data_IF_490416050676
#
_entry.id   IF_490416050676
#
_cell.length_a   1.000
_cell.length_b   1.000
_cell.length_c   1.000
_cell.angle_alpha   90.00
_cell.angle_beta   90.00
_cell.angle_gamma   90.00
#
_symmetry.space_group_name_H-M   'P 1'
#
loop_
_entity.id
_entity.type
_entity.pdbx_description
1 polymer ?
#
# COMPACT_ATOMS: atom_id res chain seq x y z
N UNK A 1 -39.42 7.82 -14.48
CA UNK A 1 -37.36 7.71 -14.50
C UNK A 1 -37.37 6.39 -15.19
N UNK A 2 -36.72 6.28 -15.66
CA UNK A 2 -36.39 4.72 -16.35
C UNK A 2 -35.44 4.28 -15.12
N UNK A 3 -35.77 2.69 -14.93
CA UNK A 3 -35.01 2.29 -13.69
C UNK A 3 -33.09 1.99 -14.29
N UNK A 4 -32.86 2.59 -15.54
CA UNK A 4 -31.48 2.85 -16.15
C UNK A 4 -30.76 3.96 -15.75
N UNK A 5 -31.56 5.02 -15.41
CA UNK A 5 -31.17 6.02 -15.56
C UNK A 5 -31.06 6.22 -14.09
N UNK A 6 -31.98 5.57 -12.81
CA UNK A 6 -31.77 5.72 -12.10
C UNK A 6 -30.68 4.91 -10.98
N UNK A 7 -30.28 3.77 -11.75
CA UNK A 7 -28.63 3.23 -11.72
C UNK A 7 -27.26 3.98 -11.84
N UNK A 8 -27.55 4.53 -13.20
CA UNK A 8 -26.31 5.33 -13.56
C UNK A 8 -26.33 6.80 -12.70
N UNK A 9 -27.75 7.59 -11.92
CA UNK A 9 -27.35 8.26 -11.34
C UNK A 9 -27.12 7.59 -9.68
N UNK A 10 -27.60 7.14 -9.39
CA UNK A 10 -26.72 5.94 -8.21
C UNK A 10 -25.32 6.30 -8.21
N UNK A 11 -24.89 5.18 -9.07
CA UNK A 11 -23.55 5.85 -9.38
C UNK A 11 -22.39 6.56 -9.67
N UNK A 12 -23.01 7.71 -10.32
CA UNK A 12 -22.75 8.92 -10.51
C UNK A 12 -22.34 9.57 -8.76
N UNK A 13 -23.69 9.59 -8.21
CA UNK A 13 -23.61 10.23 -6.76
C UNK A 13 -22.67 9.21 -5.88
N UNK A 14 -22.70 8.01 -6.08
CA UNK A 14 -21.64 6.90 -4.75
C UNK A 14 -19.92 7.83 -5.43
N UNK A 15 -19.81 7.69 -6.86
CA UNK A 15 -18.63 7.91 -7.52
C UNK A 15 -18.06 9.79 -6.66
N UNK A 16 -19.10 10.77 -6.60
CA UNK A 16 -18.50 12.21 -6.36
C UNK A 16 -18.47 11.93 -5.27
N UNK A 17 -19.10 11.17 -4.08
CA UNK A 17 -19.17 11.09 -2.71
C UNK A 17 -17.28 10.46 -2.31
N UNK A 18 -17.32 9.35 -2.86
CA UNK A 18 -15.62 8.71 -2.83
C UNK A 18 -15.16 9.46 -2.64
N UNK A 19 -15.14 10.63 -4.32
CA UNK A 19 -14.10 11.24 -4.46
C UNK A 19 -13.87 12.39 -3.56
N UNK A 20 -15.14 13.15 -3.63
CA UNK A 20 -14.61 13.79 -2.31
C UNK A 20 -14.39 13.64 -0.75
N UNK A 21 -14.68 12.42 -0.62
CA UNK A 21 -14.13 11.78 0.35
C UNK A 21 -12.78 11.55 0.72
N UNK A 22 -12.23 11.34 -0.18
CA UNK A 22 -10.92 11.25 -0.58
C UNK A 22 -9.96 12.41 -0.39
N UNK A 23 -10.78 13.49 -1.10
CA UNK A 23 -9.93 15.11 -1.23
C UNK A 23 -10.29 15.53 0.12
N UNK A 24 -11.23 15.39 1.07
CA UNK A 24 -11.52 16.00 2.75
C UNK A 24 -10.65 15.19 3.70
N UNK A 25 -10.32 14.00 3.82
CA UNK A 25 -9.81 13.03 3.79
C UNK A 25 -7.97 13.60 4.13
N UNK A 26 -7.68 13.49 2.72
CA UNK A 26 -6.62 14.06 2.07
C UNK A 26 -5.90 15.58 2.86
N UNK A 27 -6.93 16.77 2.63
CA UNK A 27 -7.46 17.89 3.60
C UNK A 27 -6.94 17.57 5.18
N UNK A 28 -7.61 16.75 5.74
CA UNK A 28 -7.23 16.52 7.19
C UNK A 28 -6.34 16.25 7.16
N UNK A 29 -5.44 15.11 6.71
CA UNK A 29 -4.03 14.66 7.26
C UNK A 29 -3.22 15.87 7.02
N UNK A 30 -3.88 16.82 5.82
CA UNK A 30 -2.80 17.55 5.51
C UNK A 30 -2.64 18.84 6.55
N UNK A 31 -4.00 18.94 7.22
CA UNK A 31 -4.05 19.91 8.22
C UNK A 31 -3.24 20.05 9.64
N UNK A 32 -3.63 18.27 9.90
CA UNK A 32 -3.07 17.49 11.06
C UNK A 32 -1.47 17.24 11.04
N UNK A 33 -0.48 17.02 9.85
CA UNK A 33 0.52 17.40 9.68
C UNK A 33 1.17 18.54 9.68
N UNK A 34 0.35 19.49 9.25
CA UNK A 34 1.11 21.13 9.68
C UNK A 34 1.04 21.85 10.72
N UNK A 35 -0.49 21.34 11.38
CA UNK A 35 -0.45 22.20 12.15
C UNK A 35 -0.70 21.12 13.74
N UNK A 36 -0.53 20.02 13.47
CA UNK A 36 -0.55 19.28 14.83
C UNK A 36 0.53 18.30 14.90
N UNK A 37 1.20 18.26 14.58
CA UNK A 37 2.56 17.58 14.38
C UNK A 37 3.56 17.59 15.71
N UNK A 38 3.33 18.86 15.88
CA UNK A 38 4.41 19.45 16.63
C UNK A 38 4.05 18.44 17.98
N UNK A 39 2.83 18.85 18.58
CA UNK A 39 1.90 18.40 19.45
C UNK A 39 1.78 16.85 19.72
N UNK A 40 1.45 16.18 18.31
CA UNK A 40 1.60 14.70 18.39
C UNK A 40 2.70 14.04 18.78
N UNK A 41 3.90 14.64 18.26
CA UNK A 41 5.42 14.31 18.35
C UNK A 41 6.36 14.60 20.39
N UNK A 42 5.48 15.69 20.23
CA UNK A 42 5.35 16.08 22.08
C UNK A 42 4.99 15.08 23.35
N UNK A 43 3.70 14.18 22.73
CA UNK A 43 3.14 13.41 23.35
C UNK A 43 3.43 12.34 23.54
N UNK A 44 4.11 12.24 22.60
CA UNK A 44 5.45 10.55 22.36
C UNK A 44 6.23 10.37 22.22
N UNK A 45 6.69 11.41 23.41
CA UNK A 45 8.50 12.03 22.92
C UNK A 45 9.39 10.88 23.60
N UNK A 46 8.74 10.17 24.77
CA UNK A 46 9.48 8.91 25.21
C UNK A 46 9.22 7.33 24.08
N UNK A 47 8.98 7.82 22.60
CA UNK A 47 8.64 6.70 21.98
C UNK A 47 9.73 5.96 21.45
N UNK A 48 10.98 5.38 21.16
CA UNK A 48 11.98 5.28 20.11
C UNK A 48 11.52 5.29 18.62
N UNK A 49 10.13 4.91 18.20
CA UNK A 49 9.77 4.47 17.28
C UNK A 49 9.88 5.61 16.52
N UNK A 50 8.97 6.94 17.21
CA UNK A 50 9.25 8.53 16.84
C UNK A 50 10.23 9.27 16.39
N UNK A 51 10.99 8.78 16.81
CA UNK A 51 12.47 9.70 16.29
C UNK A 51 12.78 9.70 14.92
N UNK A 52 12.71 8.42 14.46
CA UNK A 52 12.60 8.69 12.50
C UNK A 52 11.40 9.89 12.04
N UNK A 53 10.19 9.92 12.83
CA UNK A 53 9.49 10.86 12.20
C UNK A 53 9.75 12.23 12.82
N UNK A 54 10.28 12.66 13.99
CA UNK A 54 11.13 14.11 14.38
C UNK A 54 11.69 14.51 13.22
N UNK A 55 12.54 13.66 12.64
CA UNK A 55 13.63 13.73 11.67
C UNK A 55 12.17 14.21 10.34
N UNK A 56 11.10 13.45 9.95
CA UNK A 56 10.50 13.25 9.05
C UNK A 56 9.51 15.04 9.39
N UNK A 57 9.48 15.13 10.45
CA UNK A 57 8.71 16.66 10.62
C UNK A 57 8.98 17.86 10.07
N UNK A 58 10.37 17.57 9.86
CA UNK A 58 11.40 18.85 8.98
C UNK A 58 11.63 18.51 7.42
N UNK A 59 11.50 17.60 7.05
CA UNK A 59 11.94 17.06 5.64
C UNK A 59 11.32 17.02 4.27
N UNK A 60 9.73 17.67 4.81
CA UNK A 60 8.72 17.69 3.56
C UNK A 60 7.39 17.73 4.01
N UNK A 61 6.48 17.55 3.02
CA UNK A 61 4.76 17.93 3.06
C UNK A 61 5.04 16.10 3.18
N UNK A 62 5.22 15.25 2.19
CA UNK A 62 4.94 13.71 1.88
C UNK A 62 5.61 13.08 3.05
N UNK A 63 6.70 13.66 3.61
CA UNK A 63 7.32 12.73 4.88
C UNK A 63 6.03 12.69 6.65
N UNK A 64 5.79 14.51 6.91
CA UNK A 64 4.23 14.22 7.79
C UNK A 64 3.42 14.15 7.06
N UNK A 65 2.87 13.58 6.26
CA UNK A 65 1.53 13.05 6.24
C UNK A 65 1.37 11.68 6.49
N UNK A 66 2.65 10.56 5.92
CA UNK A 66 3.11 9.52 6.12
C UNK A 66 3.39 9.23 7.95
N UNK A 67 4.14 10.12 8.72
CA UNK A 67 4.52 9.91 9.54
C UNK A 67 2.90 9.79 10.48
N UNK A 68 2.34 10.76 10.22
CA UNK A 68 0.94 10.86 11.32
C UNK A 68 -0.02 9.78 10.64
N UNK A 69 0.17 8.94 9.09
CA UNK A 69 -0.50 7.76 9.10
C UNK A 69 0.23 6.57 9.79
N UNK A 70 0.97 6.18 9.91
CA UNK A 70 2.15 5.47 10.38
C UNK A 70 1.71 5.54 12.39
N UNK A 71 1.82 6.53 13.09
CA UNK A 71 1.44 7.21 13.85
C UNK A 71 0.01 6.40 14.30
N UNK A 72 -1.24 7.10 13.81
CA UNK A 72 -2.28 6.95 13.79
C UNK A 72 -2.61 5.01 13.69
N UNK A 73 -1.83 4.28 12.61
CA UNK A 73 -2.12 3.13 12.98
C UNK A 73 -1.38 2.27 14.29
N UNK A 74 0.14 2.90 14.43
CA UNK A 74 0.49 2.50 16.30
C UNK A 74 -0.32 2.99 16.93
N UNK A 75 -1.11 3.92 17.37
CA UNK A 75 -2.31 4.44 18.36
C UNK A 75 -3.37 3.03 18.21
N UNK A 76 -3.68 2.64 17.20
CA UNK A 76 -4.42 1.79 17.05
C UNK A 76 -4.40 0.43 17.39
N UNK A 77 -2.97 0.14 17.29
CA UNK A 77 -2.80 -1.31 17.91
C UNK A 77 -1.61 -1.07 18.61
N UNK A 78 -1.03 -0.67 20.08
CA UNK A 78 -0.45 -0.36 20.49
C UNK A 78 0.36 -1.62 21.33
N UNK A 79 -0.18 -2.64 21.44
CA UNK A 79 -0.02 -3.59 22.37
C UNK A 79 1.50 -4.36 22.01
N UNK A 80 1.74 -4.83 21.03
CA UNK A 80 2.69 -5.20 20.34
C UNK A 80 3.67 -4.97 20.34
N UNK A 81 3.99 -3.11 20.26
CA UNK A 81 4.81 -2.39 20.27
C UNK A 81 5.19 -1.79 21.71
N UNK A 82 4.40 -1.91 22.59
CA UNK A 82 4.73 -2.26 24.19
C UNK A 82 5.70 -3.02 24.18
N UNK A 83 5.23 -4.08 23.92
CA UNK A 83 6.17 -5.65 24.45
C UNK A 83 7.31 -5.56 23.92
N UNK A 84 7.24 -4.83 22.30
CA UNK A 84 8.97 -4.89 22.19
C UNK A 84 9.84 -3.44 22.62
N UNK A 85 9.36 -2.93 23.22
CA UNK A 85 9.76 -1.54 23.77
C UNK A 85 10.11 -0.38 22.74
N UNK A 86 9.14 -0.74 21.73
CA UNK A 86 8.86 0.52 20.71
C UNK A 86 7.76 2.07 21.21
N UNK A 87 7.33 1.63 21.75
CA UNK A 87 6.24 2.52 22.62
C UNK A 87 6.27 2.36 24.20
N UNK A 88 6.44 3.66 24.35
CA UNK A 88 6.59 4.12 25.90
C UNK A 88 4.82 3.91 26.13
N UNK A 89 4.66 2.63 27.24
CA UNK A 89 3.19 2.78 28.07
C UNK A 89 2.84 3.61 28.22
N UNK A 90 3.60 4.69 29.23
CA UNK A 90 3.03 6.03 29.86
C UNK A 90 2.80 7.21 28.94
N UNK A 91 3.18 7.39 27.42
CA UNK A 91 2.77 8.37 26.57
C UNK A 91 1.98 7.67 25.59
N UNK A 92 1.45 6.56 25.52
CA UNK A 92 0.13 5.97 24.55
C UNK A 92 -0.96 6.02 25.66
N UNK A 93 -0.78 5.59 27.35
CA UNK A 93 -1.58 6.26 27.84
C UNK A 93 -2.21 7.27 28.56
N UNK A 94 -1.60 8.35 28.32
CA UNK A 94 -1.90 9.82 28.54
C UNK A 94 -2.16 10.76 27.17
N UNK A 95 -1.28 9.47 25.94
CA UNK A 95 -1.83 10.61 24.35
C UNK A 95 -3.64 10.52 24.99
N UNK A 96 -3.51 12.26 24.47
CA UNK A 96 -5.10 12.65 23.94
C UNK A 96 -5.79 12.05 23.43
N UNK A 97 -7.22 11.24 23.88
CA UNK A 97 -7.92 10.52 23.62
C UNK A 97 -8.82 10.94 21.95
N UNK A 98 -8.92 11.93 22.27
CA UNK A 98 -9.69 12.88 21.24
C UNK A 98 -8.75 12.68 19.93
N UNK A 99 -7.51 13.27 19.98
CA UNK A 99 -6.51 12.93 18.67
C UNK A 99 -6.25 11.59 18.44
N UNK A 100 -6.26 11.23 19.70
CA UNK A 100 -5.85 9.43 18.94
C UNK A 100 -7.26 9.16 18.06
N UNK A 101 -8.39 9.02 18.78
CA UNK A 101 -9.71 8.94 17.59
C UNK A 101 -9.39 9.75 16.45
N UNK A 102 -9.46 11.28 16.41
CA UNK A 102 -9.11 11.52 15.12
C UNK A 102 -8.29 11.30 14.01
N UNK A 103 -7.12 10.93 14.44
CA UNK A 103 -6.01 10.14 14.03
C UNK A 103 -6.69 8.72 13.20
N UNK A 104 -7.08 8.08 13.98
CA UNK A 104 -7.53 6.15 13.49
C UNK A 104 -8.35 7.01 12.76
N UNK A 105 -9.28 7.30 12.95
CA UNK A 105 -10.52 7.69 12.16
C UNK A 105 -10.44 8.11 10.81
N UNK A 106 -9.60 9.00 11.11
CA UNK A 106 -9.07 9.43 9.46
C UNK A 106 -7.85 8.54 8.57
N UNK A 107 -7.38 7.99 9.44
CA UNK A 107 -6.72 7.09 8.37
C UNK A 107 -7.97 5.80 8.13
N UNK A 108 -8.47 5.61 8.60
CA UNK A 108 -9.78 4.52 8.20
C UNK A 108 -10.44 4.59 6.80
N UNK A 109 -11.04 6.28 7.45
CA UNK A 109 -11.74 6.86 6.60
C UNK A 109 -11.14 6.61 5.12
N UNK A 110 -10.18 7.34 4.79
CA UNK A 110 -8.75 7.78 4.16
C UNK A 110 -8.50 5.84 3.26
N UNK A 111 -8.75 4.74 4.02
CA UNK A 111 -8.79 3.65 3.61
C UNK A 111 -9.92 3.17 2.53
N UNK A 112 -10.77 3.41 3.81
CA UNK A 112 -12.49 2.73 3.34
C UNK A 112 -12.48 3.83 1.71
N UNK A 113 -12.51 4.01 1.36
CA UNK A 113 -13.08 5.58 0.32
C UNK A 113 -12.23 4.89 -0.55
N UNK A 114 -10.88 5.09 -0.43
CA UNK A 114 -9.75 4.60 -1.26
C UNK A 114 -9.93 2.82 -1.58
N UNK A 115 -10.40 2.18 -0.83
CA UNK A 115 -10.75 0.99 -1.09
C UNK A 115 -12.27 0.46 -2.17
N UNK A 116 -13.44 1.55 -1.49
CA UNK A 116 -14.15 1.89 -2.32
C UNK A 116 -14.64 2.52 -3.63
N UNK A 117 -13.57 3.16 -3.81
CA UNK A 117 -13.18 3.88 -5.51
C UNK A 117 -13.02 2.36 -5.96
N UNK A 118 -11.47 1.36 -5.58
CA UNK A 118 -11.76 0.35 -6.23
C UNK A 118 -12.86 -0.26 -6.99
N UNK A 119 -13.33 -0.63 -5.70
CA UNK A 119 -14.80 -1.93 -5.62
C UNK A 119 -15.29 -1.48 -6.67
N UNK A 120 -15.79 0.08 -6.60
CA UNK A 120 -17.05 0.71 -7.66
C UNK A 120 -16.26 0.50 -8.62
N UNK A 121 -14.96 0.89 -9.08
CA UNK A 121 -14.57 0.90 -10.79
C UNK A 121 -14.06 -0.62 -11.25
N UNK A 122 -14.24 -1.43 -10.62
CA UNK A 122 -14.27 -3.33 -10.59
C UNK A 122 -15.46 -3.66 -10.96
N UNK A 123 -16.84 -2.80 -10.09
CA UNK A 123 -18.21 -2.91 -10.36
C UNK A 123 -18.61 -2.48 -11.79
N UNK A 124 -18.05 -1.51 -11.94
CA UNK A 124 -18.33 -0.50 -13.30
C UNK A 124 -17.68 -1.57 -14.58
N UNK A 125 -16.89 -1.74 -14.36
CA UNK A 125 -16.51 -3.04 -15.64
C UNK A 125 -17.00 -4.34 -15.82
N UNK A 126 -17.34 -4.72 -14.72
CA UNK A 126 -18.24 -6.06 -14.61
C UNK A 126 -20.01 -5.58 -15.34
N UNK A 127 -20.26 -4.36 -15.17
CA UNK A 127 -21.88 -3.62 -15.33
C UNK A 127 -21.48 -3.57 -16.86
N UNK A 128 -20.34 -3.12 -17.16
CA UNK A 128 -20.37 -2.43 -18.50
C UNK A 128 -19.95 -4.15 -19.02
N UNK A 129 -19.42 -4.61 -19.26
CA UNK A 129 -19.15 -6.53 -19.18
C UNK A 129 -20.65 -7.11 -19.36
N UNK A 130 -21.12 -6.99 -18.79
CA UNK A 130 -22.82 -7.80 -18.49
C UNK A 130 -24.04 -6.41 -19.81
N UNK A 131 -23.54 -5.55 -19.76
CA UNK A 131 -24.54 -4.73 -20.71
C UNK A 131 -23.31 -5.12 -22.43
N UNK A 132 -22.52 -5.43 -22.78
CA UNK A 132 -21.58 -5.68 -24.14
C UNK A 132 -22.00 -7.17 -24.07
N UNK A 133 -22.77 -7.98 -23.17
CA UNK A 133 -22.56 -9.42 -23.33
C UNK A 133 -23.06 -10.19 -25.06
N UNK A 134 -23.45 -9.28 -25.50
CA UNK A 134 -23.75 -9.45 -26.91
C UNK A 134 -22.70 -9.04 -28.36
N UNK A 135 -21.21 -8.36 -27.83
CA UNK A 135 -20.89 -7.93 -29.10
C UNK A 135 -19.18 -9.40 -28.63
N UNK A 136 -19.44 -10.59 -29.66
CA UNK A 136 -18.37 -11.19 -29.53
C UNK A 136 -17.32 -11.22 -30.57
N UNK A 137 -16.06 -10.48 -29.91
CA UNK A 137 -14.79 -10.77 -30.90
C UNK A 137 -14.62 -11.90 -31.61
N UNK A 138 -14.03 -12.67 -32.53
CA UNK A 138 -13.67 -13.92 -32.88
C UNK A 138 -12.20 -14.09 -33.40
N UNK A 139 -11.26 -14.56 -32.24
CA UNK A 139 -10.38 -14.87 -32.11
C UNK A 139 -10.04 -15.86 -33.28
N UNK A 140 -9.49 -15.85 -34.89
CA UNK A 140 -9.01 -17.51 -35.05
C UNK A 140 -7.40 -17.57 -34.62
N UNK A 141 -7.79 -18.81 -33.62
CA UNK A 141 -6.47 -19.25 -33.62
C UNK A 141 -5.94 -20.72 -34.65
N UNK A 142 -5.13 -20.43 -35.88
CA UNK A 142 -5.49 -21.17 -36.72
C UNK A 142 -6.24 -21.42 -37.53
N UNK A 143 -5.54 -22.66 -38.55
CA UNK A 143 -7.23 -22.70 -39.48
C UNK A 143 -8.30 -22.96 -39.07
N UNK A 144 -8.42 -23.68 -37.99
CA UNK A 144 -9.67 -24.30 -37.68
C UNK A 144 -10.01 -24.24 -36.38
N UNK A 145 -9.76 -23.12 -35.71
CA UNK A 145 -9.98 -23.00 -34.47
C UNK A 145 -10.55 -21.60 -34.73
N UNK A 146 -11.45 -20.67 -33.76
CA UNK A 146 -11.82 -19.62 -33.92
C UNK A 146 -12.93 -19.77 -32.19
N UNK A 147 -11.94 -19.12 -31.41
CA UNK A 147 -12.97 -18.29 -29.75
C UNK A 147 -13.95 -17.54 -29.63
N UNK A 148 -14.70 -17.41 -30.08
CA UNK A 148 -15.92 -16.02 -29.46
C UNK A 148 -15.67 -15.77 -27.88
N UNK A 149 -15.32 -14.90 -27.66
CA UNK A 149 -15.75 -14.15 -26.35
C UNK A 149 -15.72 -12.80 -26.17
N UNK A 150 -16.22 -12.40 -24.82
CA UNK A 150 -16.48 -10.79 -25.35
C UNK A 150 -15.03 -9.88 -24.97
N UNK A 151 -15.23 -8.79 -25.45
CA UNK A 151 -14.04 -8.14 -25.49
C UNK A 151 -13.34 -7.88 -24.30
N UNK A 152 -14.18 -7.08 -22.96
CA UNK A 152 -14.32 -7.12 -21.75
C UNK A 152 -13.80 -8.07 -21.00
N UNK A 153 -13.55 -9.63 -21.08
CA UNK A 153 -13.66 -10.46 -20.35
C UNK A 153 -12.12 -11.03 -20.00
N UNK A 154 -11.35 -10.67 -21.56
CA UNK A 154 -9.84 -11.20 -21.06
C UNK A 154 -9.09 -10.46 -19.82
N UNK A 155 -9.60 -8.66 -20.71
CA UNK A 155 -9.29 -7.74 -19.40
C UNK A 155 -9.52 -7.76 -18.05
N UNK A 156 -10.72 -8.37 -17.84
CA UNK A 156 -11.72 -8.46 -16.33
C UNK A 156 -10.64 -9.75 -15.75
N UNK A 157 -10.60 -10.94 -16.37
CA UNK A 157 -9.96 -12.05 -15.93
C UNK A 157 -8.77 -11.71 -15.58
N UNK A 158 -8.08 -11.01 -16.57
CA UNK A 158 -6.63 -10.22 -15.73
C UNK A 158 -6.37 -9.23 -14.60
N UNK A 159 -7.60 -8.34 -14.36
CA UNK A 159 -7.94 -7.78 -13.63
C UNK A 159 -7.82 -8.56 -11.93
N UNK A 160 -8.67 -9.12 -12.15
CA UNK A 160 -8.82 -10.18 -11.21
C UNK A 160 -7.94 -10.93 -10.66
N UNK A 161 -7.02 -11.65 -11.92
CA UNK A 161 -5.65 -12.34 -11.77
C UNK A 161 -4.93 -11.47 -10.81
N UNK A 162 -4.58 -10.67 -10.96
CA UNK A 162 -3.30 -9.81 -10.69
C UNK A 162 -4.30 -9.27 -9.04
N UNK A 163 -5.23 -8.86 -9.06
CA UNK A 163 -5.85 -8.87 -7.71
C UNK A 163 -5.47 -9.74 -6.99
N UNK A 164 -5.71 -11.60 -7.31
CA UNK A 164 -5.50 -12.43 -6.45
C UNK A 164 -3.79 -12.50 -6.37
N UNK A 165 -3.17 -12.52 -6.90
CA UNK A 165 -1.79 -12.12 -6.85
C UNK A 165 -1.32 -11.23 -6.39
N UNK A 166 -1.69 -9.83 -5.79
CA UNK A 166 -0.99 -9.23 -5.00
C UNK A 166 -1.68 -9.68 -4.02
N UNK A 167 -2.46 -9.81 -3.66
CA UNK A 167 -2.79 -10.35 -1.98
C UNK A 167 -2.31 -11.94 -1.66
N UNK A 168 -1.76 -12.75 -2.61
CA UNK A 168 -0.83 -13.89 -2.13
C UNK A 168 0.52 -12.93 -2.06
N UNK A 169 0.90 -12.51 -2.72
CA UNK A 169 2.60 -11.57 -2.57
C UNK A 169 2.40 -11.02 -1.28
N UNK A 170 1.50 -10.11 -1.29
CA UNK A 170 1.16 -9.63 0.28
C UNK A 170 1.34 -10.71 1.48
N UNK A 171 0.62 -11.59 1.12
CA UNK A 171 0.93 -13.13 2.12
C UNK A 171 2.27 -13.46 2.48
N UNK A 172 2.99 -13.78 1.79
CA UNK A 172 4.25 -14.01 1.23
C UNK A 172 4.80 -13.04 1.81
N UNK A 173 5.40 -11.92 1.75
CA UNK A 173 6.18 -10.63 2.15
C UNK A 173 5.91 -10.51 3.57
N UNK A 174 4.49 -10.53 4.37
CA UNK A 174 3.79 -10.80 5.42
C UNK A 174 5.00 -12.05 6.52
N UNK A 175 4.53 -12.99 5.74
CA UNK A 175 5.77 -14.52 5.84
C UNK A 175 6.80 -13.95 5.94
N UNK A 176 7.83 -13.97 5.13
CA UNK A 176 8.86 -13.66 4.72
C UNK A 176 9.53 -12.47 5.55
N UNK A 177 8.82 -11.52 6.20
CA UNK A 177 9.19 -11.02 7.48
C UNK A 177 9.93 -11.06 8.59
N UNK A 178 8.50 -12.07 9.09
CA UNK A 178 8.45 -12.74 10.56
C UNK A 178 9.54 -14.53 10.22
N UNK A 179 9.82 -14.65 9.26
CA UNK A 179 10.99 -15.47 9.03
C UNK A 179 12.03 -14.77 8.82
N UNK A 180 12.76 -13.62 8.39
CA UNK A 180 13.78 -13.16 8.01
C UNK A 180 14.09 -11.74 8.80
N UNK A 181 13.34 -11.17 9.47
CA UNK A 181 13.35 -9.71 10.06
C UNK A 181 14.98 -9.54 11.11
N UNK A 182 15.42 -11.00 11.43
CA UNK A 182 16.35 -10.89 12.40
C UNK A 182 18.00 -10.80 11.06
N UNK A 183 17.89 -11.47 9.98
CA UNK A 183 18.94 -11.59 9.05
C UNK A 183 19.08 -10.47 8.66
N UNK A 184 17.84 -9.78 8.32
CA UNK A 184 17.66 -8.11 7.54
C UNK A 184 18.22 -7.32 8.57
N UNK A 185 17.79 -7.41 9.45
CA UNK A 185 18.48 -6.51 10.53
C UNK A 185 20.12 -6.88 10.98
N UNK A 186 20.71 -7.67 10.87
CA UNK A 186 21.99 -8.41 10.93
C UNK A 186 23.24 -7.94 9.71
N UNK A 187 22.73 -8.13 8.77
CA UNK A 187 23.09 -7.69 7.25
C UNK A 187 22.73 -6.15 6.83
N UNK A 188 22.18 -5.71 7.40
CA UNK A 188 21.44 -4.53 6.99
C UNK A 188 21.35 -3.58 8.06
N UNK A 189 22.14 -3.89 9.17
CA UNK A 189 22.00 -2.26 10.04
C UNK A 189 22.28 -1.16 9.92
N UNK A 190 23.34 -1.07 9.14
CA UNK A 190 24.27 0.08 8.79
C UNK A 190 23.61 0.86 7.81
N UNK A 191 22.36 0.26 6.74
CA UNK A 191 22.00 0.55 6.02
C UNK A 191 20.77 1.82 6.12
N UNK A 192 20.95 3.08 5.62
CA UNK A 192 20.17 4.69 6.04
C UNK A 192 18.64 4.24 5.50
N UNK A 193 18.74 3.72 4.39
CA UNK A 193 17.62 3.12 3.96
C UNK A 193 16.33 1.75 4.69
N UNK A 194 17.08 0.97 5.70
CA UNK A 194 16.59 0.56 6.53
C UNK A 194 16.17 0.95 7.76
N UNK A 195 17.13 1.57 8.45
CA UNK A 195 16.88 2.31 9.86
C UNK A 195 15.90 3.18 9.64
N UNK A 196 15.37 4.15 8.68
CA UNK A 196 14.52 4.91 8.17
C UNK A 196 13.25 3.95 8.15
N UNK A 197 13.07 2.90 7.93
CA UNK A 197 12.23 2.14 7.93
C UNK A 197 11.64 0.55 8.64
N UNK A 198 12.54 0.92 9.62
CA UNK A 198 12.26 -0.20 10.63
C UNK A 198 11.22 -0.16 11.34
N UNK A 199 10.47 0.90 11.73
CA UNK A 199 9.50 1.31 12.49
C UNK A 199 8.50 0.64 11.56
N UNK A 200 8.00 0.55 10.09
CA UNK A 200 7.45 -0.62 9.02
C UNK A 200 7.37 -2.09 10.22
N UNK A 201 8.22 -2.77 10.69
CA UNK A 201 8.07 -3.73 11.37
C UNK A 201 6.98 -3.75 12.51
N UNK A 202 6.82 -3.11 12.74
CA UNK A 202 5.99 -2.43 13.88
C UNK A 202 4.30 -2.22 13.73
N UNK A 203 4.37 -1.99 12.54
CA UNK A 203 2.94 -1.21 11.82
C UNK A 203 1.92 -2.81 11.61
N UNK A 204 2.31 -3.66 12.15
CA UNK A 204 1.17 -4.48 12.31
C UNK A 204 1.04 -5.67 10.80
N UNK A 205 0.36 -6.29 9.91
CA UNK A 205 0.79 -6.89 9.16
C UNK A 205 1.15 -6.33 7.51
N UNK A 206 0.40 -4.89 7.93
CA UNK A 206 0.82 -4.05 6.80
C UNK A 206 2.02 -3.45 6.87
N UNK A 207 2.31 -2.99 7.72
CA UNK A 207 4.16 -2.66 8.19
C UNK A 207 4.70 -3.83 7.82
N UNK A 208 4.92 -4.66 8.12
CA UNK A 208 5.62 -5.89 7.82
C UNK A 208 5.76 -6.18 5.98
N UNK A 209 4.56 -6.28 5.71
CA UNK A 209 4.28 -5.82 3.78
C UNK A 209 4.92 -4.88 3.58
N UNK A 210 4.70 -3.85 4.08
CA UNK A 210 5.40 -2.64 2.97
C UNK A 210 6.90 -2.73 3.61
N UNK A 211 7.38 -3.02 4.86
CA UNK A 211 8.83 -3.17 5.40
C UNK A 211 9.74 -4.33 4.37
N UNK A 212 8.98 -5.54 4.17
CA UNK A 212 9.76 -6.27 3.40
C UNK A 212 9.88 -6.19 1.71
N UNK A 213 8.66 -5.42 1.00
CA UNK A 213 8.28 -5.05 0.25
C UNK A 213 9.70 -3.98 -0.24
N UNK A 214 9.87 -3.12 0.70
CA UNK A 214 10.73 -2.10 0.86
C UNK A 214 12.48 -2.63 0.99
N UNK A 215 12.78 -3.63 1.47
CA UNK A 215 14.23 -4.56 1.73
C UNK A 215 14.14 -5.10 -0.03
N UNK A 216 13.31 -5.76 -0.47
CA UNK A 216 13.08 -6.61 -1.65
C UNK A 216 13.56 -5.35 -3.16
N UNK A 217 12.52 -4.22 -2.81
CA UNK A 217 13.37 -3.56 -3.72
C UNK A 217 14.79 -2.54 -3.91
N UNK A 218 14.75 -2.51 -2.33
CA UNK A 218 16.49 -2.30 -1.96
C UNK A 218 17.37 -3.15 -2.78
N UNK A 219 17.29 -4.47 -2.27
CA UNK A 219 17.74 -5.49 -3.02
C UNK A 219 17.87 -5.70 -4.93
N UNK A 220 16.51 -6.08 -4.80
CA UNK A 220 16.38 -5.87 -6.48
C UNK A 220 16.96 -4.62 -6.99
N UNK A 221 16.85 -3.69 -6.95
CA UNK A 221 17.41 -2.19 -7.28
C UNK A 221 18.85 -1.90 -6.48
N UNK A 222 19.76 -2.51 -6.04
CA UNK A 222 20.80 -2.12 -5.11
C UNK A 222 22.14 -1.04 -6.10
N UNK A 223 21.92 -1.25 -7.25
CA UNK A 223 22.24 -0.62 -8.02
C UNK A 223 22.47 0.82 -8.14
N UNK A 224 21.13 1.00 -8.18
CA UNK A 224 20.54 2.68 -7.85
C UNK A 224 20.76 3.03 -6.38
N UNK A 225 20.52 1.95 -5.05
CA UNK A 225 20.52 3.02 -3.42
C UNK A 225 22.16 3.13 -3.43
N UNK A 226 23.21 2.00 -4.24
CA UNK A 226 24.29 1.95 -3.99
C UNK A 226 24.80 3.81 -4.40
N UNK A 227 24.41 4.36 -5.56
CA UNK A 227 24.80 5.24 -6.36
C UNK A 227 24.44 6.48 -5.46
N UNK A 228 22.98 6.35 -4.70
CA UNK A 228 22.61 7.56 -3.59
C UNK A 228 23.26 7.27 -2.67
N UNK A 229 24.62 6.32 -2.00
CA UNK A 229 24.55 6.73 -1.11
C UNK A 229 23.57 5.80 0.36
N UNK A 230 22.56 5.16 0.09
CA UNK A 230 21.49 4.65 0.97
C UNK A 230 21.96 3.41 1.11
N UNK A 231 23.02 2.63 0.55
CA UNK A 231 23.13 1.16 0.87
C UNK A 231 24.45 0.58 0.29
N UNK A 232 25.56 0.40 1.29
CA UNK A 232 26.92 -0.18 1.24
C UNK A 232 26.62 -1.17 0.15
N UNK A 233 27.67 -1.43 -0.57
CA UNK A 233 28.22 -2.31 -1.45
C UNK A 233 28.17 -3.75 -0.86
N UNK A 234 29.20 -3.81 0.58
CA UNK A 234 29.61 -4.92 1.52
C UNK A 234 28.35 -5.90 2.00
N UNK A 235 27.51 -5.04 2.26
CA UNK A 235 26.19 -5.36 2.93
C UNK A 235 25.41 -6.27 1.73
N UNK A 236 25.09 -6.46 0.72
CA UNK A 236 24.76 -6.17 -0.47
C UNK A 236 25.39 -7.76 -1.08
N UNK A 237 26.69 -7.58 -0.78
CA UNK A 237 27.56 -9.22 -0.67
C UNK A 237 27.69 -10.11 0.35
N UNK A 238 27.22 -9.03 1.54
CA UNK A 238 27.51 -10.56 2.47
C UNK A 238 25.73 -10.99 2.68
N UNK A 239 24.81 -10.62 2.20
CA UNK A 239 23.65 -10.66 2.44
C UNK A 239 23.18 -12.28 1.60
N UNK A 240 22.29 -12.74 2.73
CA UNK A 240 22.54 -14.37 2.18
C UNK A 240 21.52 -14.79 0.91
N UNK A 241 22.19 -15.32 -0.34
CA UNK A 241 21.84 -15.33 -1.33
C UNK A 241 20.26 -15.91 -2.01
N UNK A 242 19.65 -16.68 -0.68
CA UNK A 242 18.53 -17.81 -0.94
C UNK A 242 17.48 -16.74 -0.32
N UNK A 243 17.62 -16.11 0.60
CA UNK A 243 16.66 -15.07 1.12
C UNK A 243 16.87 -13.56 -0.18
N UNK A 244 17.91 -13.08 -0.67
CA UNK A 244 17.63 -12.57 -1.69
C UNK A 244 17.18 -12.70 -2.48
N UNK A 245 17.78 -13.67 -3.39
CA UNK A 245 16.59 -14.33 -4.60
C UNK A 245 15.04 -14.41 -4.42
N UNK A 246 14.70 -14.92 -3.01
CA UNK A 246 13.45 -15.30 -2.50
C UNK A 246 12.71 -13.84 -2.92
N UNK A 247 13.71 -13.04 -1.90
CA UNK A 247 12.69 -11.68 -1.64
C UNK A 247 12.48 -10.53 -2.87
N UNK A 248 13.44 -10.85 -4.11
CA UNK A 248 13.57 -10.28 -5.54
C UNK A 248 12.79 -10.83 -6.39
N UNK A 249 12.35 -12.17 -6.44
CA UNK A 249 11.42 -12.90 -7.21
C UNK A 249 10.23 -11.90 -6.72
N UNK A 250 9.66 -12.36 -5.47
CA UNK A 250 8.92 -11.95 -4.92
C UNK A 250 8.20 -9.91 -5.63
N UNK A 251 9.35 -9.27 -5.64
CA UNK A 251 9.28 -8.27 -5.87
C UNK A 251 8.91 -7.94 -7.69
N UNK A 252 9.74 -8.90 -8.31
CA UNK A 252 9.45 -8.60 -9.55
C UNK A 252 7.79 -9.31 -9.97
N UNK A 253 7.11 -10.30 -9.51
CA UNK A 253 6.03 -10.42 -9.58
C UNK A 253 5.29 -9.60 -9.04
N UNK A 254 5.69 -8.88 -8.01
CA UNK A 254 5.17 -7.53 -7.72
C UNK A 254 4.73 -6.27 -8.26
N UNK A 255 5.61 -5.90 -9.23
CA UNK A 255 5.73 -4.61 -10.26
C UNK A 255 4.94 -5.44 -11.11
N UNK A 256 5.06 -7.12 -11.77
CA UNK A 256 4.52 -7.66 -13.01
C UNK A 256 2.94 -7.60 -12.50
N UNK A 257 2.45 -7.81 -11.64
CA UNK A 257 0.88 -7.90 -11.06
C UNK A 257 0.32 -6.66 -11.05
N UNK A 258 1.26 -5.24 -10.74
CA UNK A 258 0.67 -3.95 -10.83
C UNK A 258 0.84 -3.39 -12.11
N UNK A 259 1.62 -4.10 -13.17
CA UNK A 259 1.95 -3.76 -14.66
C UNK A 259 0.84 -4.56 -15.28
N UNK A 260 0.36 -5.56 -14.92
CA UNK A 260 -0.84 -6.31 -15.68
C UNK A 260 -2.08 -5.83 -15.04
N UNK A 261 -2.07 -5.33 -14.05
CA UNK A 261 -3.26 -4.53 -13.70
C UNK A 261 -3.89 -2.98 -14.25
N UNK A 262 -2.55 -2.15 -14.40
CA UNK A 262 -2.67 -1.32 -15.55
C UNK A 262 -2.82 -1.53 -16.53
N UNK A 263 -2.05 -2.69 -17.77
CA UNK A 263 -2.67 -2.79 -18.94
C UNK A 263 -3.92 -3.22 -18.80
N UNK A 264 -4.29 -3.98 -17.97
CA UNK A 264 -6.27 -4.58 -18.07
C UNK A 264 -6.99 -3.21 -17.78
N UNK A 265 -6.36 -2.33 -17.28
CA UNK A 265 -7.32 -0.82 -16.89
C UNK A 265 -7.37 -0.26 -18.34
N UNK A 266 -5.73 0.07 -19.13
CA UNK A 266 -5.93 0.55 -20.42
C UNK A 266 -6.37 -0.30 -21.66
N UNK A 267 -6.19 -1.34 -21.46
CA UNK A 267 -7.01 -2.31 -22.28
C UNK A 267 -8.77 -2.00 -22.30
N UNK A 268 -9.71 -1.82 -21.40
CA UNK A 268 -10.92 -1.52 -21.09
C UNK A 268 -10.86 -0.44 -22.03
N UNK A 269 -10.48 0.85 -21.29
CA UNK A 269 -10.44 1.87 -22.45
C UNK A 269 -10.23 1.95 -24.48
N UNK A 270 -9.44 1.04 -24.80
CA UNK A 270 -9.03 0.81 -25.97
C UNK A 270 -10.58 0.11 -26.62
N UNK A 271 -11.92 -0.28 -25.89
CA UNK A 271 -12.94 -0.61 -26.73
C UNK A 271 -14.21 0.18 -26.36
N UNK A 272 -13.98 1.52 -25.82
CA UNK A 272 -15.13 2.08 -25.97
C UNK A 272 -14.42 2.89 -27.18
#
# INVERSE_FOLDING_TARGET
MDYEHFIELLIAILGITMLLGIVATGALHFYIANMRMTEILEHLKNCPLVDPYRYCAHTGLRSRIRAIQDIASFLNSPEFLIEVGALSTNDIKYFPKDLARLLITAHYLSLAFLGGMIVLAVALQILDAARHSGSLIKIKLGEQFSVSYPPYLPPLLLEILCIFCILIIGTQYKHATARYADTINRHLNNCKAIISRRSLLCGGAFGRIVFSTCVAALLAHSRLFIKTGALESSDVKSFPVSIRTELVTLHYWLIASFAGLAVSIFALKGFE
#
